data_IF_038065142340
#
_entry.id   IF_038065142340
#
_cell.length_a   1.000
_cell.length_b   1.000
_cell.length_c   1.000
_cell.angle_alpha   90.00
_cell.angle_beta   90.00
_cell.angle_gamma   90.00
#
_symmetry.space_group_name_H-M   'P 1'
#
loop_
_entity.id
_entity.type
_entity.pdbx_description
1 polymer ?
#
# COMPACT_ATOMS: atom_id res chain seq x y z
N UNK A 1 -8.69 -13.55 53.63
CA UNK A 1 -9.02 -13.44 52.19
C UNK A 1 -8.67 -11.99 52.08
N UNK A 2 -7.67 -11.76 51.09
CA UNK A 2 -7.46 -10.46 50.61
C UNK A 2 -8.31 -10.52 49.45
N UNK A 3 -9.33 -9.26 49.17
CA UNK A 3 -9.73 -8.90 47.38
C UNK A 3 -9.00 -8.56 47.18
N UNK A 4 -9.17 -8.91 45.80
CA UNK A 4 -7.56 -8.45 44.76
C UNK A 4 -8.67 -7.19 44.35
N UNK A 5 -7.77 -5.72 44.50
CA UNK A 5 -8.20 -4.46 44.27
C UNK A 5 -7.57 -4.29 42.56
N UNK A 6 -8.85 -4.57 42.19
CA UNK A 6 -8.52 -4.28 40.67
C UNK A 6 -8.19 -2.53 40.35
N UNK A 7 -7.33 -2.45 39.78
CA UNK A 7 -6.47 -1.25 39.53
C UNK A 7 -6.88 -0.85 38.03
N UNK A 8 -7.56 -0.05 37.92
CA UNK A 8 -7.89 0.46 36.78
C UNK A 8 -6.75 1.31 36.07
N UNK A 9 -6.21 0.86 34.72
CA UNK A 9 -5.28 1.82 34.10
C UNK A 9 -6.39 2.80 33.21
N UNK A 10 -6.11 4.13 33.61
CA UNK A 10 -6.95 4.84 32.96
C UNK A 10 -5.81 5.27 31.34
N UNK A 11 -6.56 5.28 30.14
CA UNK A 11 -5.38 5.26 29.07
C UNK A 11 -5.40 6.97 28.95
N UNK A 12 -3.92 6.64 28.03
CA UNK A 12 -3.58 8.34 28.34
C UNK A 12 -4.26 8.71 27.14
N UNK A 13 -4.42 10.36 27.01
CA UNK A 13 -4.88 10.96 26.51
C UNK A 13 -4.38 11.32 25.04
N UNK A 14 -4.81 10.82 23.99
CA UNK A 14 -4.13 10.82 22.54
C UNK A 14 -4.97 12.24 21.72
N UNK A 15 -3.75 13.36 22.35
CA UNK A 15 -4.73 14.96 21.99
C UNK A 15 -4.52 15.01 20.65
N UNK A 16 -3.90 14.51 19.42
CA UNK A 16 -4.35 14.04 18.35
C UNK A 16 -4.53 12.79 17.70
N UNK A 17 -6.13 12.47 17.21
CA UNK A 17 -5.81 11.45 16.79
C UNK A 17 -5.49 11.21 15.00
N UNK A 18 -4.35 10.34 15.07
CA UNK A 18 -3.68 10.55 13.70
C UNK A 18 -4.14 8.82 13.12
N UNK A 19 -4.66 8.49 12.12
CA UNK A 19 -5.04 7.31 11.46
C UNK A 19 -3.98 7.17 10.18
N UNK A 20 -3.83 5.67 9.60
CA UNK A 20 -3.58 5.49 8.20
C UNK A 20 -4.49 4.68 7.48
N UNK A 21 -4.51 4.96 6.38
CA UNK A 21 -5.37 3.74 5.70
C UNK A 21 -4.39 3.39 4.30
N UNK A 22 -3.87 1.97 4.55
CA UNK A 22 -2.46 1.51 3.32
C UNK A 22 -3.77 0.18 2.22
N UNK A 23 -3.65 0.89 1.23
CA UNK A 23 -4.36 -0.42 0.05
C UNK A 23 -3.44 -0.15 -1.09
N UNK A 24 -3.46 -1.06 -1.88
CA UNK A 24 -3.58 -1.67 -3.22
C UNK A 24 -3.74 -1.52 -4.49
N UNK A 25 -4.08 -1.05 -5.31
CA UNK A 25 -4.32 -0.80 -6.63
C UNK A 25 -3.20 -0.74 -8.01
N UNK A 26 -3.64 -2.29 -8.63
CA UNK A 26 -3.34 -2.56 -9.76
C UNK A 26 -3.70 -1.60 -10.97
N UNK A 27 -2.55 -0.54 -11.40
CA UNK A 27 -2.91 0.40 -12.76
C UNK A 27 -2.67 -0.93 -14.17
N UNK A 28 -2.88 -0.90 -15.04
CA UNK A 28 -2.79 -1.52 -16.14
C UNK A 28 -2.27 -0.63 -17.21
N UNK A 29 -0.49 -0.55 -17.23
CA UNK A 29 0.20 0.84 -18.50
C UNK A 29 0.38 -0.76 -19.64
N UNK A 30 0.43 0.29 -20.67
CA UNK A 30 1.08 -0.55 -22.07
C UNK A 30 2.59 -1.17 -21.55
N UNK A 31 2.75 -1.55 -22.70
CA UNK A 31 4.14 -2.25 -22.08
C UNK A 31 5.25 -1.22 -22.43
N UNK A 32 5.78 -0.79 -21.48
CA UNK A 32 7.35 -0.30 -21.64
C UNK A 32 6.41 1.18 -21.77
N UNK A 33 5.08 1.56 -21.23
CA UNK A 33 4.68 3.10 -21.25
C UNK A 33 4.45 3.11 -19.73
N UNK A 34 4.12 4.73 -20.09
CA UNK A 34 4.07 5.43 -18.36
C UNK A 34 2.61 6.07 -18.34
N UNK A 35 2.41 6.16 -19.66
CA UNK A 35 0.61 6.56 -19.76
C UNK A 35 -0.19 6.39 -19.08
N UNK A 36 -0.79 6.67 -18.64
CA UNK A 36 -1.89 5.97 -17.78
C UNK A 36 -3.39 6.51 -18.69
N UNK A 37 -4.11 5.31 -19.47
CA UNK A 37 -4.99 5.15 -19.95
C UNK A 37 -6.36 4.80 -18.79
N UNK A 38 -6.95 5.75 -18.56
CA UNK A 38 -8.31 5.14 -17.39
C UNK A 38 -9.27 4.39 -18.17
N UNK A 39 -9.47 3.77 -18.98
CA UNK A 39 -10.60 2.71 -19.59
C UNK A 39 -9.72 1.91 -20.27
N UNK A 40 -8.53 1.46 -19.84
CA UNK A 40 -7.56 0.47 -20.31
C UNK A 40 -7.91 -0.63 -19.09
N UNK A 41 -8.05 -1.88 -20.08
CA UNK A 41 -7.96 -2.83 -18.74
C UNK A 41 -9.35 -3.00 -17.82
N UNK A 42 -8.35 -3.41 -16.67
CA UNK A 42 -9.26 -3.33 -14.91
C UNK A 42 -8.66 -1.55 -14.56
N UNK A 43 -7.92 -0.68 -15.47
CA UNK A 43 -8.09 0.95 -14.72
C UNK A 43 -9.30 1.06 -14.49
N UNK A 44 -10.75 1.46 -15.58
CA UNK A 44 -12.12 1.85 -14.41
C UNK A 44 -12.07 1.41 -13.39
N UNK A 45 -11.63 0.56 -13.16
CA UNK A 45 -12.48 -0.33 -11.74
C UNK A 45 -11.66 -0.06 -10.20
N UNK A 46 -10.25 0.09 -10.94
CA UNK A 46 -9.25 0.50 -9.74
C UNK A 46 -9.52 1.80 -9.66
N UNK A 47 -9.14 2.78 -10.60
CA UNK A 47 -9.38 4.26 -10.35
C UNK A 47 -10.64 4.81 -9.51
N UNK A 48 -11.89 4.17 -9.63
CA UNK A 48 -12.95 4.25 -9.33
C UNK A 48 -12.45 3.72 -7.88
N UNK A 49 -11.96 3.05 -7.36
CA UNK A 49 -11.95 2.38 -6.02
C UNK A 49 -11.18 3.46 -5.35
N UNK A 50 -9.66 4.01 -5.90
CA UNK A 50 -9.04 4.71 -5.08
C UNK A 50 -9.66 5.92 -4.87
N UNK A 51 -10.58 6.83 -5.92
CA UNK A 51 -10.76 7.83 -5.95
C UNK A 51 -12.09 7.94 -4.96
N UNK A 52 -13.00 6.88 -4.83
CA UNK A 52 -14.17 6.63 -3.83
C UNK A 52 -13.28 6.56 -2.41
N UNK A 53 -12.32 5.86 -2.14
CA UNK A 53 -11.87 5.75 -0.91
C UNK A 53 -11.27 6.63 -0.42
N UNK A 54 -10.56 7.90 -1.26
CA UNK A 54 -10.13 9.00 -0.77
C UNK A 54 -11.27 9.91 -0.82
N UNK A 55 -12.21 9.83 -1.23
CA UNK A 55 -13.65 10.62 -1.00
C UNK A 55 -14.29 10.52 0.20
N UNK A 56 -14.62 8.95 -0.12
CA UNK A 56 -14.84 8.48 1.74
C UNK A 56 -14.91 9.27 3.04
N UNK A 57 -13.20 9.56 2.70
CA UNK A 57 -12.36 10.03 4.31
C UNK A 57 -12.04 11.28 4.18
N UNK A 58 -12.56 12.19 2.70
CA UNK A 58 -12.68 13.28 2.26
C UNK A 58 -13.87 14.00 2.96
N UNK A 59 -14.91 13.46 2.33
CA UNK A 59 -16.42 13.77 2.65
C UNK A 59 -16.64 13.27 4.02
N UNK A 60 -15.92 12.98 5.19
CA UNK A 60 -16.52 12.76 6.57
C UNK A 60 -16.16 13.65 7.35
N UNK A 61 -16.63 14.09 7.67
CA UNK A 61 -17.49 15.62 8.46
C UNK A 61 -16.02 15.43 9.70
N UNK A 62 -16.24 14.20 10.32
CA UNK A 62 -14.90 13.76 11.51
C UNK A 62 -13.74 13.92 10.85
N UNK A 63 -13.32 13.64 9.90
CA UNK A 63 -11.88 13.62 9.16
C UNK A 63 -11.27 14.90 8.58
N UNK A 64 -10.34 14.87 8.47
CA UNK A 64 -9.45 15.68 7.65
C UNK A 64 -8.15 15.10 7.09
N UNK A 65 -8.00 15.08 6.08
CA UNK A 65 -7.15 14.10 5.11
C UNK A 65 -6.03 15.22 5.38
N UNK A 66 -4.93 14.73 5.55
CA UNK A 66 -3.48 15.71 6.36
C UNK A 66 -2.43 14.86 4.98
N UNK A 67 -2.22 13.62 4.42
CA UNK A 67 -1.37 13.82 3.35
C UNK A 67 -1.80 12.30 2.34
N UNK A 68 -1.45 11.82 1.09
CA UNK A 68 -1.61 10.92 -0.05
C UNK A 68 -0.04 10.75 -0.41
N UNK A 69 -0.15 9.47 -0.16
CA UNK A 69 1.20 9.04 -0.60
C UNK A 69 1.06 8.19 -1.66
N UNK A 70 1.50 8.13 -2.74
CA UNK A 70 1.45 6.98 -3.78
C UNK A 70 3.23 6.45 -4.27
N UNK A 71 2.83 5.10 -3.37
CA UNK A 71 3.98 4.43 -4.09
C UNK A 71 3.94 3.25 -5.07
N UNK A 72 4.62 3.10 -6.04
CA UNK A 72 5.07 2.42 -7.32
C UNK A 72 6.00 0.91 -7.05
N UNK A 73 5.70 0.59 -7.72
CA UNK A 73 6.69 -0.92 -7.69
C UNK A 73 6.12 -1.08 -9.41
N UNK A 74 8.01 -1.65 -9.51
CA UNK A 74 7.59 -2.82 -11.09
C UNK A 74 8.41 -4.11 -10.54
N UNK A 75 7.96 -5.11 -11.13
CA UNK A 75 9.01 -6.39 -11.39
C UNK A 75 9.97 -6.21 -11.61
N UNK A 76 10.37 -7.58 -11.26
CA UNK A 76 12.47 -7.78 -11.51
C UNK A 76 12.38 -8.40 -12.89
N UNK A 77 11.85 -7.91 -14.04
CA UNK A 77 12.45 -8.40 -15.19
C UNK A 77 13.19 -7.75 -16.38
N UNK A 78 13.42 -6.56 -15.43
CA UNK A 78 14.30 -5.80 -16.87
C UNK A 78 15.26 -5.41 -15.89
N UNK A 79 16.46 -4.66 -16.64
CA UNK A 79 16.86 -3.91 -15.95
C UNK A 79 16.62 -3.10 -15.14
N UNK A 80 17.50 -3.10 -13.86
CA UNK A 80 16.80 -2.44 -12.62
C UNK A 80 16.87 -0.59 -12.86
N UNK A 81 17.54 -0.11 -13.58
CA UNK A 81 17.21 1.32 -13.92
C UNK A 81 15.96 1.17 -14.92
N UNK A 82 15.87 0.11 -15.91
CA UNK A 82 14.44 0.79 -16.81
C UNK A 82 13.46 0.38 -15.39
N UNK A 83 13.01 -0.32 -14.86
CA UNK A 83 12.02 -0.62 -13.95
C UNK A 83 12.24 0.45 -12.83
N UNK A 84 13.19 0.78 -12.40
CA UNK A 84 13.05 2.07 -11.48
C UNK A 84 12.36 3.73 -12.24
N UNK A 85 12.43 3.54 -13.29
CA UNK A 85 12.09 4.61 -14.31
C UNK A 85 10.58 4.11 -14.43
N UNK A 86 10.31 2.75 -15.10
CA UNK A 86 8.83 2.88 -14.92
C UNK A 86 7.77 2.95 -13.55
N UNK A 87 8.61 2.46 -12.69
CA UNK A 87 7.79 2.55 -10.92
C UNK A 87 7.53 3.68 -10.70
N UNK A 88 8.79 5.10 -10.66
CA UNK A 88 8.17 6.40 -10.26
C UNK A 88 7.47 7.05 -11.19
N UNK A 89 7.72 6.66 -12.50
CA UNK A 89 7.05 7.72 -13.30
C UNK A 89 5.40 7.34 -13.74
N UNK A 90 4.85 6.14 -13.73
CA UNK A 90 4.11 5.42 -13.85
C UNK A 90 3.56 5.89 -11.60
N UNK A 91 3.65 6.07 -10.72
CA UNK A 91 3.28 6.20 -9.66
C UNK A 91 3.17 7.99 -9.56
N UNK A 92 3.85 8.66 -10.49
CA UNK A 92 3.57 10.22 -10.58
C UNK A 92 2.60 10.19 -11.80
N UNK A 93 2.65 9.47 -12.86
CA UNK A 93 1.02 9.63 -13.47
C UNK A 93 -0.20 9.17 -13.02
N UNK A 94 -0.10 8.58 -11.93
CA UNK A 94 -1.15 7.99 -11.42
C UNK A 94 -1.46 9.06 -10.26
N UNK A 95 -0.75 9.28 -9.21
CA UNK A 95 -0.89 10.56 -8.77
C UNK A 95 -1.50 11.98 -9.24
N UNK A 96 -1.22 12.30 -10.47
CA UNK A 96 -1.66 13.34 -11.26
C UNK A 96 -2.85 12.94 -11.56
N UNK A 97 -3.17 11.93 -11.92
CA UNK A 97 -4.90 11.60 -12.24
C UNK A 97 -5.65 11.62 -10.93
N UNK A 98 -5.04 10.60 -9.83
CA UNK A 98 -5.82 10.86 -7.92
C UNK A 98 -6.46 12.71 -8.29
N UNK A 99 -5.04 13.15 -8.20
CA UNK A 99 -5.35 14.69 -7.98
C UNK A 99 -6.36 15.44 -8.32
N UNK A 100 -6.39 15.56 -9.92
CA UNK A 100 -7.37 15.78 -10.60
C UNK A 100 -9.17 15.46 -9.99
N UNK A 101 -9.09 14.63 -9.63
CA UNK A 101 -10.11 13.63 -9.56
C UNK A 101 -10.95 13.78 -8.26
N UNK A 102 -9.77 14.15 -7.09
CA UNK A 102 -10.34 14.21 -5.78
C UNK A 102 -10.60 15.55 -5.25
N UNK A 103 -10.18 16.37 -5.83
CA UNK A 103 -10.01 18.20 -5.34
C UNK A 103 -9.51 18.38 -3.98
N UNK A 104 -8.59 17.88 -3.68
CA UNK A 104 -7.84 17.85 -2.31
C UNK A 104 -6.02 18.86 -3.28
N UNK A 105 -6.02 20.15 -1.80
CA UNK A 105 -4.81 20.81 -1.99
C UNK A 105 -3.52 19.34 -2.49
N UNK A 106 -2.33 20.20 -3.23
CA UNK A 106 -1.46 19.49 -4.37
C UNK A 106 -0.29 19.32 -3.09
N UNK A 107 0.01 20.03 -2.44
CA UNK A 107 0.27 19.50 -1.03
C UNK A 107 0.42 18.18 -0.52
N UNK A 108 -0.96 18.11 -0.24
CA UNK A 108 -1.33 16.46 0.40
C UNK A 108 -0.61 15.57 -0.37
N UNK A 109 -0.32 15.64 -1.66
CA UNK A 109 0.28 14.51 -2.50
C UNK A 109 1.90 14.00 -2.17
N UNK A 110 1.92 12.79 -1.81
CA UNK A 110 3.55 12.95 -2.59
C UNK A 110 3.58 11.48 -3.08
N UNK A 111 5.00 10.91 -3.61
CA UNK A 111 5.26 10.19 -4.97
C UNK A 111 6.64 9.53 -4.27
N UNK A 112 6.17 8.14 -4.21
CA UNK A 112 7.30 7.34 -4.04
C UNK A 112 7.67 6.13 -4.98
N UNK A 113 8.62 5.24 -4.76
CA UNK A 113 9.03 4.13 -5.44
C UNK A 113 9.77 3.06 -5.31
N UNK A 114 9.63 1.95 -5.99
CA UNK A 114 10.54 0.45 -5.67
C UNK A 114 10.76 -0.01 -6.71
N UNK A 115 11.76 -0.11 -7.32
CA UNK A 115 12.18 0.11 -8.29
C UNK A 115 11.48 -1.49 -9.04
N UNK A 116 12.04 -2.43 -7.80
CA UNK A 116 11.68 -4.25 -8.08
C UNK A 116 11.14 -4.57 -6.86
N UNK A 117 9.74 -5.29 -6.42
CA UNK A 117 9.15 -6.27 -5.82
C UNK A 117 10.03 -7.29 -5.43
N UNK A 118 11.04 -7.31 -4.88
CA UNK A 118 11.70 -8.12 -4.19
C UNK A 118 10.99 -8.62 -3.19
N UNK A 119 10.31 -7.69 -2.40
CA UNK A 119 9.49 -8.37 -1.05
C UNK A 119 8.27 -8.79 -1.37
N UNK A 120 7.93 -8.92 -2.35
CA UNK A 120 6.35 -9.42 -3.12
C UNK A 120 6.68 -10.65 -3.54
N UNK A 121 7.84 -10.68 -4.57
CA UNK A 121 8.81 -12.10 -4.70
C UNK A 121 8.67 -12.82 -3.30
N UNK A 122 9.48 -12.63 -2.44
CA UNK A 122 10.24 -12.97 -1.75
C UNK A 122 8.90 -13.66 -1.26
N UNK A 123 7.66 -13.02 -0.52
CA UNK A 123 6.44 -13.90 0.04
C UNK A 123 5.78 -14.48 -0.88
N UNK A 124 5.64 -14.42 -2.29
CA UNK A 124 5.04 -15.35 -3.14
C UNK A 124 5.83 -16.61 -2.96
N UNK A 125 7.33 -17.00 -3.04
CA UNK A 125 8.35 -17.64 -3.01
C UNK A 125 7.68 -18.69 -1.73
N UNK A 126 7.77 -17.87 -0.30
CA UNK A 126 7.77 -18.36 0.73
C UNK A 126 6.40 -19.15 0.95
N UNK A 127 5.28 -18.86 0.93
CA UNK A 127 3.90 -19.07 0.81
C UNK A 127 3.54 -19.89 -0.49
N UNK A 128 4.61 -20.48 -1.16
CA UNK A 128 4.61 -21.35 -2.74
C UNK A 128 4.91 -22.95 -2.02
N UNK A 129 4.54 -24.09 -2.63
CA UNK A 129 4.94 -25.37 -2.98
C UNK A 129 5.85 -25.75 -4.53
N UNK A 130 6.54 -24.13 -4.76
CA UNK A 130 7.23 -24.24 -5.74
C UNK A 130 8.79 -25.17 -6.05
N UNK A 131 9.31 -26.03 -6.54
CA UNK A 131 10.55 -26.39 -6.66
C UNK A 131 11.24 -25.60 -6.52
N UNK A 132 12.25 -26.21 -5.54
CA UNK A 132 13.84 -25.02 -6.03
C UNK A 132 13.62 -23.82 -5.11
N UNK A 133 12.56 -24.01 -4.20
CA UNK A 133 11.91 -22.47 -3.51
C UNK A 133 12.91 -22.04 -2.81
N UNK A 134 13.75 -22.91 -1.54
CA UNK A 134 15.03 -22.34 -0.56
C UNK A 134 16.14 -22.18 -1.37
N UNK A 135 16.30 -22.42 -2.66
CA UNK A 135 17.56 -22.06 -2.84
C UNK A 135 17.31 -20.64 -3.68
N UNK A 136 16.41 -20.98 -4.31
CA UNK A 136 15.88 -19.26 -5.08
C UNK A 136 15.58 -18.07 -4.18
N UNK A 137 14.86 -18.49 -3.03
CA UNK A 137 14.91 -17.52 -2.18
C UNK A 137 16.00 -17.26 -1.46
N UNK A 138 17.05 -17.87 -1.57
CA UNK A 138 18.68 -17.47 -0.79
C UNK A 138 18.85 -16.64 -2.15
N UNK A 139 18.88 -16.58 -3.51
CA UNK A 139 19.65 -15.26 -3.88
C UNK A 139 18.44 -14.45 -3.87
N UNK A 140 17.28 -14.81 -3.87
CA UNK A 140 16.31 -13.60 -3.88
C UNK A 140 16.33 -12.45 -2.43
N UNK A 141 17.82 -13.50 -1.16
CA UNK A 141 17.50 -12.59 -0.23
C UNK A 141 19.16 -11.88 -0.04
N UNK A 142 19.60 -12.00 -0.78
CA UNK A 142 21.47 -11.81 -0.97
C UNK A 142 21.00 -10.63 -1.63
N UNK A 143 21.08 -9.96 -0.41
CA UNK A 143 21.58 -7.68 -0.25
C UNK A 143 22.51 -7.35 -1.08
N UNK A 144 23.80 -8.42 -0.91
CA UNK A 144 24.77 -8.14 -1.78
C UNK A 144 24.81 -8.12 -2.78
N UNK A 145 24.20 -8.73 -3.87
CA UNK A 145 24.44 -9.22 -5.19
C UNK A 145 23.30 -8.14 -5.75
N UNK A 146 24.23 -7.60 -6.72
CA UNK A 146 23.27 -6.60 -7.20
C UNK A 146 21.72 -7.32 -8.25
N UNK A 147 20.51 -6.57 -8.26
CA UNK A 147 19.36 -7.13 -8.38
C UNK A 147 19.30 -7.99 -9.69
N UNK A 148 20.12 -6.92 -11.39
CA UNK A 148 20.36 -7.68 -12.26
C UNK A 148 20.72 -9.37 -12.31
N UNK A 149 22.02 -8.65 -11.34
CA UNK A 149 22.29 -10.27 -11.11
C UNK A 149 21.55 -11.61 -10.75
N UNK A 150 20.74 -11.29 -9.65
CA UNK A 150 19.93 -11.88 -9.08
C UNK A 150 19.37 -12.46 -9.64
N UNK A 151 18.63 -11.76 -10.83
CA UNK A 151 17.36 -12.31 -11.67
C UNK A 151 18.05 -13.11 -12.54
N UNK A 152 18.90 -12.83 -13.28
CA UNK A 152 19.69 -13.34 -14.01
C UNK A 152 20.20 -15.09 -13.78
N UNK A 153 20.73 -14.63 -12.24
CA UNK A 153 21.21 -15.90 -11.66
C UNK A 153 19.74 -16.79 -11.51
N UNK A 154 18.74 -16.50 -10.91
CA UNK A 154 17.41 -17.31 -10.74
C UNK A 154 16.77 -18.11 -12.46
N UNK A 155 16.86 -17.06 -13.03
CA UNK A 155 16.73 -17.33 -14.45
C UNK A 155 17.66 -18.28 -15.47
N UNK A 156 18.88 -18.38 -14.90
CA UNK A 156 19.73 -19.08 -15.45
C UNK A 156 19.80 -20.97 -15.07
N UNK A 157 19.58 -20.58 -13.61
CA UNK A 157 19.95 -21.98 -12.72
C UNK A 157 18.58 -22.68 -12.80
N UNK A 158 17.22 -21.60 -12.88
CA UNK A 158 15.80 -22.44 -12.35
C UNK A 158 14.68 -21.80 -13.66
N UNK A 159 15.30 -22.16 -14.56
CA UNK A 159 14.41 -21.36 -15.79
C UNK A 159 13.12 -22.10 -15.80
N UNK A 160 12.67 -23.01 -15.57
CA UNK A 160 11.08 -23.83 -15.14
C UNK A 160 10.45 -22.82 -14.03
N UNK A 161 11.06 -22.36 -13.42
CA UNK A 161 10.49 -21.75 -12.04
C UNK A 161 10.59 -20.45 -12.38
N UNK A 162 11.59 -19.86 -13.07
CA UNK A 162 11.63 -18.52 -13.22
C UNK A 162 10.24 -18.22 -14.64
N UNK A 163 10.32 -19.25 -14.97
CA UNK A 163 8.97 -19.04 -16.37
C UNK A 163 7.32 -19.19 -15.26
N UNK A 164 7.39 -19.76 -14.68
CA UNK A 164 6.41 -20.21 -13.73
C UNK A 164 5.92 -18.52 -12.99
N UNK A 165 7.04 -18.06 -12.05
CA UNK A 165 7.25 -16.68 -11.68
C UNK A 165 6.70 -15.61 -12.48
N UNK A 166 7.28 -15.38 -13.47
CA UNK A 166 7.11 -14.52 -14.40
C UNK A 166 5.82 -14.53 -15.26
N UNK A 167 5.39 -15.66 -15.34
CA UNK A 167 3.98 -15.52 -16.12
C UNK A 167 2.72 -15.35 -15.06
N UNK A 168 3.01 -16.10 -13.96
CA UNK A 168 2.18 -16.15 -12.37
C UNK A 168 1.97 -15.26 -11.47
N UNK A 169 3.47 -14.71 -11.04
CA UNK A 169 3.33 -13.69 -10.03
C UNK A 169 3.84 -12.18 -10.48
N UNK A 170 5.12 -12.26 -11.37
CA UNK A 170 5.23 -11.13 -11.58
C UNK A 170 3.97 -10.02 -12.12
N UNK A 171 3.19 -10.08 -12.79
CA UNK A 171 2.34 -9.43 -12.93
C UNK A 171 1.42 -8.46 -11.56
N UNK A 172 1.54 -9.97 -10.66
CA UNK A 172 1.55 -8.77 -9.43
C UNK A 172 2.10 -7.74 -8.51
N UNK A 173 3.26 -7.87 -9.22
CA UNK A 173 4.18 -7.26 -8.41
C UNK A 173 4.37 -6.11 -9.42
N UNK A 174 3.68 -5.73 -10.01
CA UNK A 174 3.59 -4.14 -10.67
C UNK A 174 2.77 -3.58 -10.15
N UNK A 175 2.40 -3.23 -9.15
CA UNK A 175 1.28 -2.10 -8.21
C UNK A 175 1.32 -0.99 -7.95
N UNK A 176 0.58 -0.37 -7.28
CA UNK A 176 0.78 0.58 -6.63
C UNK A 176 0.01 0.73 -5.41
N UNK A 177 0.69 0.92 -4.37
CA UNK A 177 0.76 0.99 -3.02
C UNK A 177 -0.26 2.90 -2.52
N UNK A 178 -1.37 2.98 -2.17
CA UNK A 178 -1.38 4.12 -1.62
C UNK A 178 -1.91 4.55 -0.19
N UNK A 179 -1.40 5.10 0.73
CA UNK A 179 -1.56 5.46 2.13
C UNK A 179 -1.56 6.88 1.96
N UNK A 180 -3.03 6.64 2.77
CA UNK A 180 -3.77 7.85 3.59
C UNK A 180 -3.64 8.15 4.65
N UNK A 181 -2.82 9.36 5.14
CA UNK A 181 -2.90 9.87 6.81
C UNK A 181 -4.19 10.48 6.71
N UNK A 182 -4.61 10.64 7.85
CA UNK A 182 -5.89 11.28 8.54
C UNK A 182 -6.06 11.59 9.92
N UNK A 183 -6.29 13.20 9.80
CA UNK A 183 -6.43 13.45 11.21
C UNK A 183 -8.17 13.00 11.53
N UNK A 184 -8.49 12.60 12.94
CA UNK A 184 -9.87 12.22 13.34
C UNK A 184 -9.87 13.48 14.69
N UNK A 185 -11.76 14.06 14.49
CA UNK A 185 -11.81 14.99 15.45
C UNK A 185 -11.75 14.81 16.96
N UNK A 186 -11.76 14.92 17.76
CA UNK A 186 -11.92 14.52 19.65
C UNK A 186 -13.57 15.05 19.61
N UNK A 187 -14.33 13.44 20.29
CA UNK A 187 -15.53 13.19 20.33
C UNK A 187 -15.47 13.61 21.88
N UNK A 188 -16.55 14.76 22.16
CA UNK A 188 -17.46 14.49 23.60
C UNK A 188 -18.06 13.19 23.82
N UNK A 189 -18.66 12.85 25.20
CA UNK A 189 -19.18 11.79 25.51
C UNK A 189 -20.64 11.12 24.65
N UNK A 190 -21.15 12.26 24.60
CA UNK A 190 -22.39 12.06 23.76
C UNK A 190 -22.42 11.56 22.60
N UNK A 191 -21.25 12.40 21.80
CA UNK A 191 -20.56 12.05 20.35
C UNK A 191 -20.27 10.30 20.53
N UNK A 192 -19.32 10.20 21.13
CA UNK A 192 -17.99 9.04 21.24
C UNK A 192 -19.62 7.80 21.55
N UNK A 193 -20.67 8.15 22.29
CA UNK A 193 -22.02 6.93 22.01
C UNK A 193 -22.61 6.30 21.03
N UNK A 194 -22.51 7.40 20.23
CA UNK A 194 -22.92 7.18 19.10
C UNK A 194 -22.27 6.82 18.07
N UNK A 195 -20.73 7.11 17.99
CA UNK A 195 -19.56 6.73 17.11
C UNK A 195 -19.44 5.35 17.44
N UNK A 196 -19.08 4.65 18.37
CA UNK A 196 -18.77 3.91 18.94
C UNK A 196 -20.06 2.54 18.45
N UNK A 197 -20.88 2.88 17.86
CA UNK A 197 -22.19 2.02 17.56
C UNK A 197 -22.38 1.83 15.82
N UNK A 198 -21.14 2.90 15.16
CA UNK A 198 -20.87 3.02 13.81
C UNK A 198 -19.61 3.12 13.38
N UNK A 199 -18.69 3.71 13.71
CA UNK A 199 -17.18 4.00 13.23
C UNK A 199 -16.24 3.81 14.86
N UNK A 200 -16.22 2.81 15.69
CA UNK A 200 -15.50 2.55 16.70
C UNK A 200 -13.65 3.12 16.37
N UNK A 201 -13.35 2.78 15.09
CA UNK A 201 -12.10 3.06 14.77
C UNK A 201 -11.95 4.26 14.82
N UNK A 202 -12.66 5.79 14.52
CA UNK A 202 -12.46 6.78 14.90
C UNK A 202 -12.65 7.15 16.67
N UNK A 203 -12.60 6.26 17.47
CA UNK A 203 -12.27 6.46 18.87
C UNK A 203 -10.83 6.60 19.33
N UNK A 204 -10.74 7.28 20.31
CA UNK A 204 -9.14 6.63 21.30
C UNK A 204 -9.96 5.91 21.92
N UNK A 205 -8.78 5.31 22.83
CA UNK A 205 -8.79 4.24 23.93
C UNK A 205 -9.83 4.65 24.69
N UNK A 206 -9.50 6.34 24.96
CA UNK A 206 -9.49 7.38 26.27
C UNK A 206 -11.46 7.81 26.33
N UNK A 207 -11.59 8.18 24.99
CA UNK A 207 -13.06 8.47 24.14
C UNK A 207 -14.12 6.65 24.54
N UNK A 208 -13.76 5.85 24.33
CA UNK A 208 -13.89 4.68 24.42
C UNK A 208 -13.88 3.73 26.24
N UNK A 209 -13.48 4.33 26.73
CA UNK A 209 -13.33 4.20 28.65
C UNK A 209 -14.50 4.56 29.05
N UNK A 210 -14.74 5.83 27.94
CA UNK A 210 -15.64 6.81 28.72
C UNK A 210 -16.99 6.66 28.56
N UNK A 211 -17.47 5.63 27.48
CA UNK A 211 -18.84 5.31 27.03
C UNK A 211 -19.08 4.13 27.50
#
# INVERSE_FOLDING_TARGET
>A
CRQPVASFVRPEVEAIKVRHLDKRAYIDFPVNKIELHADYRRNPAQLDSIVRTINALKDDKNLEVSGINIHGYASPESPYSHNDYLAKNRAKTLTDYVRRMVALPTQLFTVSSTAEDWDGLRNYLKDSNLEHKAEILAIANDEKMDPDAREQKIKKLYPSEYRFMLDTWYPALRHSDYHITYKVKPFDVAEAKEIIKTKPQQLSQEEMFLV
#
